data_IF_430767472267
#
_entry.id   IF_430767472267
#
_cell.length_a   1.000
_cell.length_b   1.000
_cell.length_c   1.000
_cell.angle_alpha   90.00
_cell.angle_beta   90.00
_cell.angle_gamma   90.00
#
_symmetry.space_group_name_H-M   'P 1'
#
loop_
_entity.id
_entity.type
_entity.pdbx_description
1 polymer ?
#
# COMPACT_ATOMS: atom_id res chain seq x y z
N UNK A 1 -23.45 -11.20 -8.09
CA UNK A 1 -22.95 -10.39 -9.11
C UNK A 1 -24.24 -9.16 -9.70
N UNK A 2 -24.83 -8.22 -9.08
CA UNK A 2 -26.00 -7.97 -9.03
C UNK A 2 -26.20 -7.27 -10.47
N UNK A 3 -27.58 -7.20 -11.02
CA UNK A 3 -28.37 -7.11 -12.31
C UNK A 3 -28.09 -5.80 -12.48
N UNK A 4 -27.72 -4.66 -11.48
CA UNK A 4 -27.32 -3.66 -11.24
C UNK A 4 -26.05 -3.23 -12.28
N UNK A 5 -24.82 -3.66 -11.64
CA UNK A 5 -23.44 -3.70 -12.03
C UNK A 5 -23.58 -4.06 -13.75
N UNK A 6 -24.23 -5.18 -14.08
CA UNK A 6 -24.48 -5.64 -15.39
C UNK A 6 -25.11 -4.55 -16.40
N UNK A 7 -26.02 -4.01 -15.54
CA UNK A 7 -26.77 -2.62 -16.85
C UNK A 7 -25.61 -1.23 -16.84
N UNK A 8 -24.59 -1.35 -16.52
CA UNK A 8 -23.86 -0.33 -16.58
C UNK A 8 -22.11 -0.77 -16.90
N UNK A 9 -21.76 -2.18 -17.04
CA UNK A 9 -20.45 -2.70 -16.71
C UNK A 9 -20.24 -4.28 -17.66
N UNK A 10 -19.61 -4.30 -18.30
CA UNK A 10 -19.38 -5.92 -18.51
C UNK A 10 -17.75 -6.47 -17.60
N UNK A 11 -18.52 -7.60 -17.46
CA UNK A 11 -17.15 -8.00 -15.99
C UNK A 11 -16.17 -9.02 -16.47
N UNK A 12 -15.23 -8.84 -16.75
CA UNK A 12 -14.24 -10.12 -17.90
C UNK A 12 -13.43 -10.65 -16.69
N UNK A 13 -12.39 -10.70 -16.85
CA UNK A 13 -11.52 -12.15 -16.44
C UNK A 13 -10.60 -11.25 -14.95
N UNK A 14 -10.66 -12.23 -14.25
CA UNK A 14 -9.95 -11.96 -12.79
C UNK A 14 -8.43 -11.63 -12.86
N UNK A 15 -8.18 -10.53 -12.63
CA UNK A 15 -7.07 -9.95 -12.08
C UNK A 15 -6.33 -10.16 -10.78
N UNK A 16 -6.81 -10.71 -9.50
CA UNK A 16 -6.45 -11.17 -8.80
C UNK A 16 -7.79 -11.52 -7.55
N UNK A 17 -6.89 -12.06 -6.23
CA UNK A 17 -8.02 -12.49 -5.21
C UNK A 17 -6.92 -11.80 -4.09
N UNK A 18 -8.20 -10.45 -3.01
CA UNK A 18 -7.54 -10.54 -1.97
C UNK A 18 -8.32 -11.33 -0.95
N UNK A 19 -7.85 -10.39 0.57
CA UNK A 19 -7.95 -11.31 1.93
C UNK A 19 -9.77 -11.49 1.75
N UNK A 20 -10.93 -10.65 1.24
CA UNK A 20 -12.13 -10.03 0.98
C UNK A 20 -12.73 -10.54 -0.13
N UNK A 21 -12.59 -11.15 -1.29
CA UNK A 21 -13.22 -10.41 -2.36
C UNK A 21 -11.97 -10.98 -3.85
N UNK A 22 -12.68 -10.99 -5.04
CA UNK A 22 -12.19 -10.65 -5.95
C UNK A 22 -11.86 -9.24 -7.04
N UNK A 23 -11.12 -9.27 -7.52
CA UNK A 23 -10.79 -8.07 -8.24
C UNK A 23 -11.07 -8.79 -9.84
N UNK A 24 -11.64 -7.65 -10.41
CA UNK A 24 -11.82 -8.60 -12.11
C UNK A 24 -11.50 -6.87 -12.96
N UNK A 25 -11.19 -7.31 -14.17
CA UNK A 25 -11.61 -6.00 -15.18
C UNK A 25 -12.77 -6.07 -15.27
N UNK A 26 -12.92 -4.80 -15.50
CA UNK A 26 -14.83 -4.65 -15.78
C UNK A 26 -14.47 -3.19 -17.70
N UNK A 27 -15.56 -3.41 -18.28
CA UNK A 27 -15.64 -2.00 -19.22
C UNK A 27 -16.98 -1.93 -19.12
N UNK A 28 -16.69 0.08 -18.78
CA UNK A 28 -18.25 0.73 -18.86
C UNK A 28 -18.60 0.46 -20.14
N UNK A 29 -20.16 0.44 -20.27
CA UNK A 29 -20.98 0.01 -21.27
C UNK A 29 -21.14 1.21 -22.14
N UNK A 30 -21.53 2.32 -21.56
CA UNK A 30 -21.67 3.82 -21.98
C UNK A 30 -20.23 4.24 -22.90
N UNK A 31 -19.18 4.33 -21.70
CA UNK A 31 -17.47 4.82 -21.99
C UNK A 31 -16.85 3.94 -22.95
N UNK A 32 -16.91 2.55 -23.08
CA UNK A 32 -15.69 1.83 -23.35
C UNK A 32 -14.42 1.33 -22.84
N UNK A 33 -14.61 3.18 -21.88
CA UNK A 33 -13.46 2.68 -20.62
C UNK A 33 -13.43 1.37 -19.77
N UNK A 34 -11.67 1.20 -19.10
CA UNK A 34 -12.09 0.08 -18.85
C UNK A 34 -11.67 0.54 -17.44
N UNK A 35 -11.68 -0.66 -16.19
CA UNK A 35 -11.73 -0.33 -14.63
C UNK A 35 -11.60 -1.45 -14.03
N UNK A 36 -11.10 -1.49 -12.84
CA UNK A 36 -11.25 -2.97 -11.98
C UNK A 36 -12.79 -2.72 -11.42
N UNK A 37 -13.36 -4.05 -10.69
CA UNK A 37 -14.37 -4.18 -9.70
C UNK A 37 -13.71 -5.10 -8.94
N UNK A 38 -13.56 -4.88 -7.70
CA UNK A 38 -13.64 -5.30 -6.30
C UNK A 38 -15.05 -5.82 -5.71
N UNK A 39 -15.11 -6.90 -6.04
CA UNK A 39 -16.27 -7.82 -5.40
C UNK A 39 -16.30 -8.25 -3.68
N UNK A 40 -16.38 -7.78 -2.92
CA UNK A 40 -16.48 -8.03 -1.23
C UNK A 40 -17.45 -9.36 -1.53
N UNK A 41 -17.24 -10.49 -0.55
CA UNK A 41 -18.42 -11.54 -0.30
C UNK A 41 -18.98 -11.13 0.82
N UNK A 42 -20.48 -10.82 1.17
CA UNK A 42 -20.55 -10.12 2.85
C UNK A 42 -20.53 -11.65 3.48
N UNK A 43 -20.53 -12.88 2.92
CA UNK A 43 -20.79 -13.96 4.05
C UNK A 43 -19.62 -13.73 4.58
N UNK A 44 -18.21 -13.67 4.45
CA UNK A 44 -17.24 -13.84 5.00
C UNK A 44 -16.84 -12.81 6.05
N UNK A 45 -17.53 -11.97 6.27
CA UNK A 45 -17.78 -10.50 6.92
C UNK A 45 -18.53 -10.64 8.16
N UNK A 46 -19.06 -11.63 8.56
CA UNK A 46 -20.60 -11.67 9.50
C UNK A 46 -20.11 -12.23 10.45
N UNK A 47 -18.81 -13.18 10.45
CA UNK A 47 -18.30 -13.51 12.15
C UNK A 47 -17.66 -12.42 12.85
N UNK A 48 -17.02 -11.42 12.16
CA UNK A 48 -16.32 -10.68 12.89
C UNK A 48 -16.47 -9.03 12.56
N UNK A 49 -17.17 -8.25 13.68
CA UNK A 49 -17.46 -7.10 13.66
C UNK A 49 -17.12 -5.93 13.38
N UNK A 50 -15.20 -6.78 13.41
CA UNK A 50 -14.03 -5.69 12.64
C UNK A 50 -14.38 -5.82 11.14
N UNK A 51 -14.69 -7.19 10.64
CA UNK A 51 -14.77 -7.05 8.98
C UNK A 51 -16.01 -6.55 8.94
N UNK A 52 -17.08 -6.79 9.46
CA UNK A 52 -18.31 -5.95 8.81
C UNK A 52 -18.13 -4.81 8.83
N UNK A 53 -17.46 -3.65 10.21
CA UNK A 53 -17.45 -2.06 9.81
C UNK A 53 -16.35 -2.12 8.47
N UNK A 54 -15.39 -2.58 8.41
CA UNK A 54 -14.50 -2.68 7.01
C UNK A 54 -15.56 -2.68 6.21
N UNK A 55 -16.17 -3.68 6.03
CA UNK A 55 -17.42 -3.87 4.41
C UNK A 55 -17.84 -2.52 4.31
N UNK A 56 -18.67 -1.59 5.43
CA UNK A 56 -19.74 -0.71 5.52
C UNK A 56 -18.75 0.60 5.35
N UNK A 57 -17.49 0.47 5.39
CA UNK A 57 -16.31 2.05 5.89
C UNK A 57 -15.49 2.06 4.42
N UNK A 58 -15.31 0.74 4.01
CA UNK A 58 -14.15 0.64 2.65
C UNK A 58 -14.83 1.62 1.86
N UNK A 59 -15.97 1.80 1.05
CA UNK A 59 -16.08 2.47 0.39
C UNK A 59 -16.16 4.28 0.34
N UNK A 60 -15.88 4.13 1.90
CA UNK A 60 -16.46 5.79 2.48
C UNK A 60 -15.08 6.54 2.47
N UNK A 61 -14.39 5.22 3.02
CA UNK A 61 -12.24 5.63 3.47
C UNK A 61 -11.87 5.66 1.78
N UNK A 62 -12.03 5.05 0.85
CA UNK A 62 -11.21 4.94 -0.01
C UNK A 62 -12.05 6.25 -0.99
N UNK A 63 -12.56 6.72 -0.64
CA UNK A 63 -13.56 8.18 -1.41
C UNK A 63 -12.42 9.21 -0.98
N UNK A 64 -12.61 9.15 0.63
CA UNK A 64 -12.10 10.19 1.48
C UNK A 64 -10.59 10.53 1.18
N UNK A 65 -9.71 8.68 0.88
CA UNK A 65 -8.56 8.76 0.48
C UNK A 65 -7.87 9.24 -0.90
N UNK A 66 -8.78 9.11 -1.49
CA UNK A 66 -8.86 9.83 -2.86
C UNK A 66 -9.29 11.36 -3.20
N UNK A 67 -9.93 11.44 -2.42
CA UNK A 67 -10.47 13.52 -2.97
C UNK A 67 -9.51 13.95 -2.88
N UNK A 68 -8.74 14.13 -3.98
CA UNK A 68 -7.83 15.01 -4.58
C UNK A 68 -7.08 14.79 -4.35
N UNK A 69 -6.52 13.84 -3.98
CA UNK A 69 -5.60 12.56 -3.83
C UNK A 69 -5.17 11.75 -5.01
N UNK A 70 -4.10 12.25 -5.70
CA UNK A 70 -3.98 11.67 -7.33
C UNK A 70 -3.16 10.13 -6.92
N UNK A 71 -2.76 9.88 -5.88
CA UNK A 71 -1.70 8.88 -4.92
C UNK A 71 -2.71 7.88 -4.69
N UNK A 72 -3.37 7.79 -4.66
CA UNK A 72 -4.41 6.70 -3.90
C UNK A 72 -6.06 6.38 -5.11
N UNK A 73 -6.17 5.34 -5.27
CA UNK A 73 -6.80 4.71 -6.04
C UNK A 73 -8.34 5.09 -6.03
N UNK A 74 -8.92 6.11 -7.50
CA UNK A 74 -10.24 6.35 -7.44
C UNK A 74 -11.43 5.45 -7.10
N UNK A 75 -12.44 5.87 -7.24
CA UNK A 75 -13.61 5.02 -6.78
C UNK A 75 -14.33 5.58 -8.01
N UNK A 76 -15.22 5.12 -8.61
CA UNK A 76 -16.02 5.17 -9.80
C UNK A 76 -17.35 5.10 -9.79
N UNK A 77 -17.75 4.20 -8.93
CA UNK A 77 -18.84 3.72 -8.39
C UNK A 77 -18.92 2.60 -7.41
N UNK A 78 -20.14 2.09 -6.95
CA UNK A 78 -20.24 1.22 -6.02
C UNK A 78 -21.85 0.47 -6.16
N UNK A 79 -21.91 -0.68 -5.86
CA UNK A 79 -23.03 -1.28 -6.49
C UNK A 79 -23.14 -2.41 -4.95
N UNK A 80 -24.33 -2.68 -4.70
CA UNK A 80 -24.47 -3.97 -3.45
C UNK A 80 -25.75 -4.57 -4.28
N UNK A 81 -25.61 -5.83 -3.71
CA UNK A 81 -26.34 -7.27 -3.74
C UNK A 81 -26.60 -7.68 -2.60
N UNK A 82 -27.65 -9.13 -2.39
CA UNK A 82 -27.65 -9.58 -1.41
C UNK A 82 -26.18 -9.92 -0.62
N UNK A 83 -25.27 -10.68 -1.46
CA UNK A 83 -24.37 -11.25 -1.21
C UNK A 83 -23.04 -10.63 -1.56
N UNK A 84 -22.27 -9.92 -1.89
CA UNK A 84 -21.46 -9.00 -2.54
C UNK A 84 -21.81 -7.34 -2.36
N UNK A 85 -20.67 -6.42 -1.98
CA UNK A 85 -19.88 -5.36 -1.70
C UNK A 85 -19.11 -5.40 -3.45
N UNK A 86 -19.83 -4.52 -4.21
CA UNK A 86 -18.87 -4.14 -5.27
C UNK A 86 -18.31 -2.32 -5.88
N UNK A 87 -16.87 -2.51 -5.59
CA UNK A 87 -16.67 -1.54 -5.99
C UNK A 87 -15.85 -1.12 -7.30
N UNK A 88 -15.86 -0.36 -7.77
CA UNK A 88 -15.87 0.02 -9.34
C UNK A 88 -14.52 1.22 -9.05
N UNK A 89 -12.97 0.40 -9.41
CA UNK A 89 -12.13 1.41 -9.14
C UNK A 89 -11.19 1.71 -10.45
N UNK A 90 -10.15 2.25 -10.51
CA UNK A 90 -9.00 2.82 -11.12
C UNK A 90 -8.54 1.14 -12.04
N UNK A 91 -8.63 1.03 -13.33
CA UNK A 91 -7.78 -0.14 -13.95
C UNK A 91 -6.30 0.23 -13.64
N UNK A 92 -5.17 -0.43 -12.72
CA UNK A 92 -3.98 -0.18 -12.86
C UNK A 92 -3.00 -1.51 -13.69
N UNK A 93 -2.94 -1.23 -14.65
CA UNK A 93 -2.02 -2.46 -15.85
C UNK A 93 -1.02 -2.97 -15.38
N UNK A 94 0.11 -2.13 -14.35
CA UNK A 94 1.53 -2.16 -14.27
C UNK A 94 1.72 -3.25 -13.39
N UNK A 95 2.85 -3.66 -13.16
CA UNK A 95 3.07 -4.89 -11.64
C UNK A 95 3.07 -3.98 -10.09
N UNK A 96 2.31 -4.59 -9.75
CA UNK A 96 2.29 -4.22 -8.47
C UNK A 96 3.97 -4.58 -7.43
N UNK A 97 4.02 -3.73 -6.81
CA UNK A 97 5.23 -3.21 -6.15
C UNK A 97 5.94 -4.53 -5.38
N UNK A 98 5.12 -5.63 -5.44
CA UNK A 98 5.75 -7.10 -5.27
C UNK A 98 5.96 -7.88 -6.42
N UNK A 99 5.52 -7.70 -7.52
CA UNK A 99 6.39 -8.13 -8.55
C UNK A 99 7.19 -8.04 -9.13
N UNK A 100 7.60 -6.13 -9.00
CA UNK A 100 9.00 -5.61 -9.13
C UNK A 100 9.96 -5.94 -8.33
N UNK A 101 9.73 -6.29 -7.00
CA UNK A 101 10.68 -6.13 -5.74
C UNK A 101 11.31 -8.01 -5.89
N UNK A 102 10.13 -9.09 -6.49
CA UNK A 102 10.81 -10.15 -7.17
C UNK A 102 11.13 -10.21 -8.26
N UNK A 103 11.07 -9.44 -9.02
CA UNK A 103 11.92 -9.68 -10.77
C UNK A 103 13.11 -8.76 -10.50
N UNK A 104 13.31 -7.89 -9.84
CA UNK A 104 14.47 -6.72 -10.04
C UNK A 104 15.22 -6.73 -8.25
N UNK A 105 14.68 -7.13 -7.24
CA UNK A 105 15.08 -6.62 -6.17
C UNK A 105 16.64 -7.10 -6.05
N UNK A 106 18.17 -5.99 -5.30
CA UNK A 106 17.59 -4.94 -4.48
C UNK A 106 17.81 -3.80 -5.82
N UNK A 107 17.15 -2.98 -5.32
CA UNK A 107 16.43 -1.61 -6.22
C UNK A 107 17.83 -0.68 -6.05
N UNK A 108 17.99 -0.36 -7.03
CA UNK A 108 19.04 1.04 -6.99
C UNK A 108 18.48 2.02 -5.81
N UNK A 109 19.05 2.65 -5.00
CA UNK A 109 18.74 3.62 -4.27
C UNK A 109 17.50 4.88 -4.69
N UNK A 110 18.21 5.64 -5.71
CA UNK A 110 17.23 6.33 -6.29
C UNK A 110 16.37 5.98 -6.74
N UNK A 111 15.45 4.99 -6.90
CA UNK A 111 14.48 4.17 -7.74
C UNK A 111 13.85 3.85 -6.74
N UNK A 112 14.25 3.19 -5.38
CA UNK A 112 13.53 3.02 -4.13
C UNK A 112 13.54 3.97 -3.27
N UNK A 113 13.81 5.39 -3.64
CA UNK A 113 13.61 6.72 -3.41
C UNK A 113 12.45 6.92 -3.82
N UNK A 114 12.07 7.40 -5.41
CA UNK A 114 11.44 7.59 -6.04
C UNK A 114 9.97 6.99 -5.75
N UNK A 115 9.64 5.59 -5.10
CA UNK A 115 8.72 4.76 -4.63
C UNK A 115 8.41 5.45 -3.31
N UNK A 116 9.29 5.48 -2.55
CA UNK A 116 9.45 5.48 -0.96
C UNK A 116 8.66 6.75 -1.33
N UNK A 117 8.93 8.11 -1.99
CA UNK A 117 8.76 9.62 -1.30
C UNK A 117 6.98 9.65 -2.20
N UNK A 118 6.86 8.89 -3.18
CA UNK A 118 5.47 8.47 -3.69
C UNK A 118 4.48 8.08 -2.80
N UNK A 119 4.98 6.91 -1.89
CA UNK A 119 3.99 6.08 -1.10
C UNK A 119 3.89 7.34 0.42
N UNK A 120 4.78 7.53 0.45
CA UNK A 120 5.00 9.13 1.76
C UNK A 120 3.86 10.11 1.36
N UNK A 121 3.75 10.83 -0.01
CA UNK A 121 3.29 11.71 0.01
C UNK A 121 1.70 10.93 -0.07
N UNK A 122 1.22 9.54 -0.81
CA UNK A 122 0.03 8.99 -0.55
C UNK A 122 -0.48 9.11 0.53
N UNK A 123 0.43 8.37 1.55
CA UNK A 123 -0.05 8.37 3.39
C UNK A 123 -0.24 9.90 3.85
N UNK A 124 0.84 10.61 3.35
CA UNK A 124 0.27 11.96 4.34
C UNK A 124 -0.84 12.93 3.82
N UNK A 125 -1.08 12.20 2.37
CA UNK A 125 -2.25 12.70 1.75
C UNK A 125 -3.48 12.08 2.77
N UNK A 126 -3.24 10.88 3.09
CA UNK A 126 -4.57 10.22 3.59
C UNK A 126 -4.33 10.52 4.82
N UNK A 127 -3.90 10.65 5.86
CA UNK A 127 -2.95 11.53 7.21
C UNK A 127 -4.28 12.69 7.16
N UNK A 128 -3.86 13.40 6.47
CA UNK A 128 -4.52 14.67 6.17
C UNK A 128 -5.82 14.68 6.41
N UNK A 129 -6.26 13.80 6.37
CA UNK A 129 -8.18 13.92 5.59
C UNK A 129 -8.33 12.69 7.04
N UNK A 130 -7.79 12.18 8.27
CA UNK A 130 -8.04 11.34 9.11
C UNK A 130 -8.26 9.69 8.89
N UNK A 131 -7.60 9.83 7.76
CA UNK A 131 -7.92 8.28 7.14
C UNK A 131 -6.57 7.38 7.36
N UNK A 132 -6.39 6.24 7.97
CA UNK A 132 -5.00 5.34 8.05
C UNK A 132 -5.18 3.99 7.52
N UNK A 133 -4.45 3.94 6.75
CA UNK A 133 -4.69 2.48 5.81
C UNK A 133 -4.33 1.28 6.22
N UNK A 134 -3.31 0.89 7.12
CA UNK A 134 -3.13 -0.26 8.21
C UNK A 134 -2.64 -1.48 7.33
N UNK A 135 -2.85 -1.64 6.10
CA UNK A 135 -2.55 -2.80 5.86
C UNK A 135 -1.50 -1.84 4.63
N UNK A 136 -0.73 -1.31 4.52
CA UNK A 136 0.35 -0.91 3.46
C UNK A 136 1.16 -2.17 3.37
N UNK A 137 1.56 -2.69 2.26
CA UNK A 137 2.66 -3.70 1.52
C UNK A 137 2.86 -3.80 -0.20
N UNK A 138 3.68 -4.19 -0.33
CA UNK A 138 3.89 -3.90 -1.67
C UNK A 138 2.79 -4.40 -3.22
N UNK A 139 1.91 -5.39 -2.61
CA UNK A 139 0.62 -5.91 -2.80
C UNK A 139 -0.09 -4.95 -3.10
N UNK A 140 -0.07 -3.64 -2.44
CA UNK A 140 -0.74 -2.54 -2.16
C UNK A 140 -0.67 -1.35 -2.89
N UNK A 141 0.62 -1.50 -3.18
CA UNK A 141 1.31 -0.52 -4.01
C UNK A 141 1.42 -0.53 -5.23
N UNK A 142 0.62 -0.29 -6.20
CA UNK A 142 0.15 -0.22 -7.62
C UNK A 142 0.87 0.68 -8.36
N UNK A 143 0.48 0.78 -9.83
CA UNK A 143 1.21 1.79 -10.47
C UNK A 143 0.34 1.80 -12.04
N UNK A 144 -0.10 2.73 -12.33
CA UNK A 144 -0.79 3.58 -13.67
C UNK A 144 0.24 3.22 -14.65
N UNK A 145 -0.57 3.34 -16.00
CA UNK A 145 0.08 3.15 -17.31
C UNK A 145 1.57 4.53 -17.17
N UNK A 146 1.48 5.16 -16.59
CA UNK A 146 2.60 6.67 -16.79
C UNK A 146 3.77 6.25 -15.82
N UNK A 147 3.53 4.61 -14.86
CA UNK A 147 4.49 4.30 -13.49
C UNK A 147 4.17 4.87 -12.24
N UNK A 148 3.03 5.70 -12.29
CA UNK A 148 2.75 6.66 -11.13
C UNK A 148 2.23 6.05 -10.11
N UNK A 149 2.99 5.81 -8.88
CA UNK A 149 2.15 4.93 -7.43
C UNK A 149 0.72 5.38 -7.69
N UNK A 150 0.09 4.40 -7.28
CA UNK A 150 -1.35 4.19 -6.78
C UNK A 150 -1.31 3.16 -5.66
N UNK A 151 -1.43 4.15 -4.48
CA UNK A 151 -2.13 3.25 -2.75
C UNK A 151 -3.87 2.50 -3.31
N UNK A 152 -3.51 1.24 -2.94
CA UNK A 152 -4.65 0.44 -3.19
C UNK A 152 -5.09 0.05 -1.89
N UNK A 153 -6.65 -0.24 -1.86
CA UNK A 153 -6.74 -1.87 -0.85
C UNK A 153 -6.98 -1.48 0.13
N UNK A 154 -8.10 -0.02 0.92
CA UNK A 154 -8.45 0.83 1.83
C UNK A 154 -9.44 -0.11 2.54
N UNK A 155 -9.23 -1.42 3.22
CA UNK A 155 -10.40 -2.15 3.44
C UNK A 155 -10.18 -2.52 4.80
N UNK A 156 -9.33 -2.27 5.07
CA UNK A 156 -8.64 -2.44 6.63
C UNK A 156 -8.57 -0.75 6.93
N UNK A 157 -9.01 0.30 5.96
CA UNK A 157 -8.62 1.73 6.39
C UNK A 157 -9.65 1.96 7.80
N UNK A 158 -8.81 3.15 8.31
CA UNK A 158 -9.78 3.55 9.78
C UNK A 158 -9.75 4.92 9.44
N UNK A 159 -11.07 5.81 10.03
CA UNK A 159 -11.33 6.93 10.16
C UNK A 159 -10.43 7.67 11.32
N UNK A 160 -9.55 7.94 11.68
CA UNK A 160 -9.24 8.65 12.98
C UNK A 160 -9.88 10.16 13.13
N UNK A 161 -9.86 10.97 12.37
CA UNK A 161 -10.25 12.34 12.43
C UNK A 161 -9.09 12.86 12.86
N UNK A 162 -9.28 14.05 13.88
CA UNK A 162 -8.42 15.22 13.87
C UNK A 162 -7.33 14.53 15.34
N UNK A 163 -6.92 12.82 15.03
CA UNK A 163 -6.13 12.53 16.09
C UNK A 163 -6.62 11.81 16.99
N UNK A 164 -7.55 11.24 16.77
CA UNK A 164 -8.07 10.05 17.56
C UNK A 164 -7.07 8.49 17.31
N UNK A 165 -6.93 8.12 18.41
CA UNK A 165 -6.43 6.97 18.80
C UNK A 165 -7.55 5.65 18.15
N UNK A 166 -7.03 4.59 17.40
CA UNK A 166 -7.17 3.45 17.02
C UNK A 166 -6.85 2.13 17.53
N UNK A 167 -7.62 1.12 17.63
CA UNK A 167 -7.51 0.01 18.33
C UNK A 167 -7.79 -1.39 17.12
N UNK A 168 -7.38 -2.79 17.67
CA UNK A 168 -7.60 -3.41 16.92
C UNK A 168 -6.35 -4.25 16.39
N UNK A 169 -6.23 -5.37 16.17
CA UNK A 169 -4.83 -6.12 15.49
C UNK A 169 -5.10 -6.28 14.05
N UNK A 170 -4.93 -5.38 12.81
CA UNK A 170 -5.33 -5.89 11.73
C UNK A 170 -3.88 -5.52 11.22
N UNK A 171 -4.28 -6.01 9.66
CA UNK A 171 -2.55 -5.94 8.68
C UNK A 171 -2.00 -7.21 8.43
N UNK A 172 -0.77 -7.28 7.79
CA UNK A 172 0.12 -8.14 6.66
C UNK A 172 0.64 -8.52 7.72
N UNK A 173 0.88 -9.76 8.44
CA UNK A 173 2.12 -9.92 9.96
C UNK A 173 3.42 -9.69 9.31
N UNK A 174 4.02 -9.40 8.56
CA UNK A 174 5.36 -8.90 8.32
C UNK A 174 5.28 -7.22 7.96
N UNK A 175 4.27 -6.71 7.90
CA UNK A 175 4.27 -4.95 7.30
C UNK A 175 3.51 -4.70 9.08
N UNK A 176 3.03 -5.30 10.19
CA UNK A 176 2.59 -4.99 10.99
C UNK A 176 3.32 -4.41 12.51
N UNK A 177 2.73 -2.60 12.76
CA UNK A 177 3.83 -2.08 13.72
C UNK A 177 3.76 -3.08 15.24
N UNK A 178 4.47 -2.77 15.70
CA UNK A 178 4.71 -3.14 17.16
C UNK A 178 3.33 -3.08 18.28
N UNK A 179 3.27 -1.58 18.45
CA UNK A 179 1.98 -1.26 19.14
C UNK A 179 0.77 -1.77 18.59
N UNK A 180 0.82 -2.20 17.17
CA UNK A 180 -0.50 -3.24 16.83
C UNK A 180 -0.40 -4.62 17.34
N UNK A 181 0.51 -5.25 16.97
CA UNK A 181 0.77 -6.70 17.47
C UNK A 181 0.62 -6.95 19.04
N UNK A 182 1.14 -5.98 19.94
CA UNK A 182 0.58 -6.14 21.07
C UNK A 182 -0.88 -5.96 21.89
N UNK A 183 -1.67 -5.03 20.78
CA UNK A 183 -3.09 -4.53 20.84
C UNK A 183 -3.09 -3.43 21.84
N UNK A 184 -2.61 -2.62 21.42
CA UNK A 184 -2.42 -1.00 22.18
C UNK A 184 -3.20 -0.42 21.29
N UNK A 185 -3.57 1.32 21.90
CA UNK A 185 -3.92 1.99 21.01
C UNK A 185 -2.67 2.03 20.32
N UNK A 186 -2.83 2.94 19.21
CA UNK A 186 -1.90 3.11 17.83
C UNK A 186 -2.46 4.30 17.36
N UNK A 187 -1.95 5.30 16.96
CA UNK A 187 -2.31 6.27 15.79
C UNK A 187 -1.49 6.03 14.10
N UNK A 188 -1.19 7.17 13.03
CA UNK A 188 -1.18 6.78 11.91
C UNK A 188 0.07 6.24 11.30
N UNK A 189 1.14 6.49 12.26
CA UNK A 189 2.51 5.83 12.29
C UNK A 189 3.02 4.54 12.01
N UNK A 190 1.60 3.54 12.39
CA UNK A 190 1.91 2.44 12.12
C UNK A 190 1.78 2.25 10.43
N UNK A 191 1.35 3.45 9.64
CA UNK A 191 1.89 3.55 8.05
C UNK A 191 2.98 3.54 7.73
N UNK A 192 3.78 4.38 8.20
CA UNK A 192 4.76 4.67 8.70
C UNK A 192 6.01 3.58 8.49
N UNK A 193 5.73 3.01 9.94
CA UNK A 193 6.46 1.52 9.68
C UNK A 193 6.32 0.48 8.48
N UNK A 194 5.16 0.24 8.29
CA UNK A 194 4.87 -0.84 7.47
C UNK A 194 5.54 0.01 5.91
N UNK A 195 5.49 1.38 5.48
CA UNK A 195 6.46 1.81 4.86
C UNK A 195 7.95 1.60 4.64
N UNK A 196 8.00 1.27 6.03
CA UNK A 196 9.67 1.36 6.32
C UNK A 196 9.91 -0.37 6.05
N UNK A 197 9.30 -1.18 6.20
CA UNK A 197 9.17 -2.42 5.82
C UNK A 197 9.68 -2.58 4.05
N UNK A 198 8.43 -2.32 3.26
CA UNK A 198 8.56 -1.99 2.27
C UNK A 198 9.94 -1.60 1.20
N UNK A 199 10.18 -0.67 2.25
CA UNK A 199 11.63 0.18 1.56
C UNK A 199 12.59 -0.57 2.24
N UNK A 200 12.49 -1.32 3.21
CA UNK A 200 13.84 -2.49 3.30
C UNK A 200 13.88 -3.43 2.50
N UNK A 201 12.17 -4.10 1.64
CA UNK A 201 12.30 -5.17 0.93
C UNK A 201 12.70 -4.46 -0.49
N UNK A 202 12.68 -3.30 -0.82
CA UNK A 202 13.24 -2.74 -1.89
C UNK A 202 14.66 -2.96 -1.94
N UNK A 203 14.91 -2.77 -0.80
CA UNK A 203 16.80 -2.40 -0.71
C UNK A 203 17.13 -3.87 -0.57
N UNK A 204 16.50 -4.88 -0.18
CA UNK A 204 17.80 -6.11 0.35
C UNK A 204 16.55 -7.40 -0.63
N UNK A 205 15.50 -7.18 -1.09
CA UNK A 205 14.78 -8.19 -1.40
C UNK A 205 14.44 -9.56 -0.34
N UNK A 206 14.12 -8.88 0.87
CA UNK A 206 13.44 -9.35 1.82
C UNK A 206 13.16 -8.89 2.93
N UNK A 207 12.12 -9.18 4.27
CA UNK A 207 11.66 -8.03 5.15
C UNK A 207 12.65 -8.31 6.03
N UNK A 208 12.66 -7.37 7.36
CA UNK A 208 13.34 -7.29 8.37
C UNK A 208 13.04 -8.10 9.67
N UNK A 209 11.85 -8.19 9.87
CA UNK A 209 11.27 -9.29 10.75
C UNK A 209 10.56 -10.68 9.97
N UNK A 210 11.51 -11.37 9.55
CA UNK A 210 11.19 -12.66 9.18
C UNK A 210 10.49 -14.06 10.11
N UNK A 211 10.10 -14.41 9.63
CA UNK A 211 9.61 -15.82 10.69
C UNK A 211 9.02 -17.02 9.45
N UNK A 212 8.87 -17.92 9.89
CA UNK A 212 8.16 -19.05 9.35
C UNK A 212 6.84 -19.47 10.14
N UNK A 213 6.34 -18.51 10.78
CA UNK A 213 4.96 -18.60 11.20
C UNK A 213 4.61 -16.73 11.99
N UNK A 214 3.10 -16.77 11.72
CA UNK A 214 2.69 -15.32 12.15
C UNK A 214 3.40 -14.81 13.65
N UNK A 215 3.65 -15.78 14.56
CA UNK A 215 3.44 -16.01 15.80
C UNK A 215 5.28 -15.43 16.00
N UNK A 216 6.12 -16.48 15.34
CA UNK A 216 7.76 -15.70 15.48
C UNK A 216 7.85 -14.37 14.60
N UNK A 217 6.95 -13.69 13.94
CA UNK A 217 7.03 -12.84 13.01
C UNK A 217 7.17 -11.66 14.04
N UNK A 218 5.40 -11.70 14.59
CA UNK A 218 5.17 -11.24 15.96
C UNK A 218 6.41 -11.13 16.97
N UNK A 219 6.59 -11.75 17.74
CA UNK A 219 7.60 -11.63 18.55
C UNK A 219 9.29 -11.60 18.52
N UNK A 220 9.32 -11.24 16.52
CA UNK A 220 10.37 -10.15 16.53
C UNK A 220 10.08 -8.69 16.00
N UNK A 221 8.83 -8.64 15.36
CA UNK A 221 8.23 -7.14 15.35
C UNK A 221 8.22 -6.92 17.04
N UNK A 222 7.73 -7.50 17.97
CA UNK A 222 7.68 -7.01 19.38
C UNK A 222 9.08 -6.72 19.86
N UNK A 223 10.07 -7.53 19.43
CA UNK A 223 11.80 -7.32 19.74
C UNK A 223 12.48 -5.81 19.37
N UNK A 224 12.02 -5.57 17.85
CA UNK A 224 12.00 -4.17 17.12
C UNK A 224 13.97 -4.07 16.96
N UNK A 225 14.54 -5.49 16.82
CA UNK A 225 15.94 -5.84 16.94
C UNK A 225 16.22 -5.45 15.22
N UNK A 226 15.81 -4.46 14.38
CA UNK A 226 16.86 -3.74 13.45
C UNK A 226 17.92 -4.23 13.09
N UNK A 227 18.09 -5.35 12.12
CA UNK A 227 19.66 -5.15 11.53
C UNK A 227 20.14 -5.08 10.28
N UNK A 228 21.11 -4.79 9.92
CA UNK A 228 21.60 -4.47 8.38
C UNK A 228 22.58 -5.67 8.17
N UNK A 229 22.30 -6.75 7.57
CA UNK A 229 23.46 -7.59 7.27
C UNK A 229 24.12 -7.53 6.20
N UNK A 230 25.11 -7.48 6.58
CA UNK A 230 26.60 -7.09 5.54
C UNK A 230 26.61 -7.32 4.24
N UNK A 231 26.20 -8.85 4.10
CA UNK A 231 25.45 -9.03 2.57
C UNK A 231 24.50 -8.81 1.98
N UNK A 232 23.53 -8.28 2.57
CA UNK A 232 22.36 -7.22 1.37
C UNK A 232 22.66 -5.72 1.69
N UNK A 233 23.12 -5.39 2.91
CA UNK A 233 23.31 -3.94 3.06
C UNK A 233 24.72 -3.37 3.08
N UNK A 234 25.51 -3.56 2.30
CA UNK A 234 27.25 -3.36 2.06
C UNK A 234 27.17 -1.95 1.41
N UNK A 235 26.25 -1.98 0.47
CA UNK A 235 26.29 -1.09 -0.68
C UNK A 235 24.97 0.20 -0.65
N UNK A 236 24.16 -0.38 0.67
CA UNK A 236 23.20 0.62 1.32
C UNK A 236 24.06 1.38 1.59
N UNK A 237 23.97 2.60 1.80
CA UNK A 237 24.24 4.37 2.21
C UNK A 237 23.76 4.61 3.32
N UNK A 238 24.86 5.19 4.36
CA UNK A 238 24.26 5.36 5.70
C UNK A 238 22.76 6.04 5.93
N UNK A 239 22.59 7.29 4.78
CA UNK A 239 21.54 7.91 5.31
C UNK A 239 20.12 7.08 4.41
N UNK A 240 20.35 5.46 4.07
CA UNK A 240 18.93 5.13 4.13
C UNK A 240 19.22 4.19 4.74
N UNK A 241 19.91 3.67 5.86
CA UNK A 241 20.11 3.37 7.01
C UNK A 241 19.37 3.68 7.87
N UNK A 242 19.86 5.01 7.75
CA UNK A 242 19.56 6.03 9.14
C UNK A 242 17.52 6.19 8.75
N UNK A 243 17.07 6.51 8.07
CA UNK A 243 15.80 6.52 7.37
C UNK A 243 15.30 5.16 7.91
N UNK A 244 15.53 4.36 7.45
CA UNK A 244 15.19 2.81 8.22
C UNK A 244 15.15 2.46 9.35
N UNK A 245 15.86 3.24 10.41
CA UNK A 245 16.10 3.12 11.76
C UNK A 245 14.89 4.01 12.14
N UNK A 246 14.45 5.20 11.77
CA UNK A 246 13.46 6.15 11.94
C UNK A 246 11.93 5.69 12.06
N UNK A 247 12.06 5.05 10.78
CA UNK A 247 11.02 4.70 10.13
C UNK A 247 10.23 3.36 11.10
N UNK A 248 11.37 2.37 11.20
CA UNK A 248 11.25 1.41 11.92
C UNK A 248 11.55 1.23 13.53
N UNK A 249 11.13 2.56 13.36
CA UNK A 249 11.12 2.99 15.15
C UNK A 249 9.80 2.34 16.59
N UNK A 250 10.54 1.40 17.36
CA UNK A 250 9.26 0.44 17.71
C UNK A 250 8.80 1.81 18.73
N UNK A 251 9.58 2.65 19.20
CA UNK A 251 8.86 3.82 20.29
C UNK A 251 7.96 4.64 19.24
N UNK A 252 6.51 4.23 18.64
CA UNK A 252 5.77 5.40 17.96
C UNK A 252 5.95 7.14 17.68
N UNK A 253 6.24 7.16 19.17
CA UNK A 253 6.53 8.64 19.17
C UNK A 253 7.57 9.15 18.73
N UNK A 254 8.74 8.61 18.86
CA UNK A 254 10.12 9.12 18.06
C UNK A 254 9.52 8.68 16.70
N UNK A 255 8.51 7.65 15.95
CA UNK A 255 8.73 7.16 14.85
C UNK A 255 8.58 8.33 13.45
N UNK A 256 8.80 8.68 12.59
CA UNK A 256 8.83 9.49 11.60
C UNK A 256 7.28 9.76 11.33
N UNK A 257 6.62 11.43 10.89
CA UNK A 257 5.48 10.80 10.38
C UNK A 257 5.56 10.59 9.07
N UNK A 258 4.47 10.58 8.00
CA UNK A 258 4.40 10.15 6.62
C UNK A 258 5.09 11.59 5.67
N UNK A 259 4.57 12.74 6.56
CA UNK A 259 5.43 14.19 5.83
C UNK A 259 6.60 14.39 6.67
N UNK A 260 7.60 13.75 7.25
CA UNK A 260 8.58 13.46 7.91
C UNK A 260 9.64 12.91 6.70
N UNK A 261 9.08 12.05 6.71
CA UNK A 261 9.56 11.21 5.57
C UNK A 261 9.31 12.00 4.47
N UNK A 262 8.55 12.21 3.68
CA UNK A 262 8.83 12.88 2.64
C UNK A 262 9.45 14.53 2.25
N UNK A 263 9.60 14.89 3.82
CA UNK A 263 10.52 16.22 3.74
C UNK A 263 11.76 16.05 4.03
N UNK A 264 12.01 14.86 4.46
CA UNK A 264 13.44 14.33 4.65
C UNK A 264 13.97 13.76 3.59
N UNK A 265 13.32 13.36 2.07
CA UNK A 265 13.76 12.58 0.92
C UNK A 265 13.64 13.81 -0.03
N UNK A 266 12.63 14.85 0.40
CA UNK A 266 13.09 16.58 -1.15
C UNK A 266 14.18 16.56 -0.95
N UNK A 267 15.00 16.65 -0.01
CA UNK A 267 16.26 17.11 0.20
C UNK A 267 17.32 15.93 -0.35
N UNK A 268 16.79 14.60 -0.32
CA UNK A 268 17.64 13.62 -1.43
C UNK A 268 17.58 13.93 -2.60
N UNK A 269 16.41 14.19 -3.18
CA UNK A 269 15.41 14.62 -4.26
C UNK A 269 16.20 15.81 -5.38
N UNK A 270 16.50 16.68 -4.45
CA UNK A 270 17.42 17.76 -5.16
C UNK A 270 18.85 17.58 -5.43
N UNK A 271 19.36 16.62 -5.00
CA UNK A 271 20.46 16.14 -5.26
C UNK A 271 20.70 14.82 -6.28
N UNK A 272 19.77 14.61 -6.60
CA UNK A 272 19.41 13.55 -7.46
C UNK A 272 18.87 14.22 -9.21
N UNK A 273 18.08 15.18 -8.82
CA UNK A 273 17.16 16.02 -9.93
C UNK A 273 17.61 17.13 -10.32
N UNK A 274 18.69 17.85 -9.43
CA UNK A 274 19.37 18.86 -10.21
C UNK A 274 20.17 18.53 -11.77
N UNK A 275 20.38 17.55 -11.81
CA UNK A 275 21.29 16.93 -13.28
C UNK A 275 20.27 16.76 -14.16
N UNK A 276 18.89 16.68 -14.25
CA UNK A 276 18.66 16.39 -15.81
C UNK A 276 17.09 16.69 -15.14
N UNK A 277 16.51 18.05 -15.79
CA UNK A 277 15.69 18.00 -16.36
C UNK A 277 15.43 17.15 -18.14
N UNK A 278 14.80 15.66 -18.09
CA UNK A 278 14.31 15.31 -19.20
C UNK A 278 13.09 14.56 -19.02
N UNK A 279 12.42 14.31 -18.98
CA UNK A 279 11.18 13.13 -19.18
C UNK A 279 11.43 11.63 -18.76
N UNK A 280 11.50 11.43 -17.38
CA UNK A 280 11.56 9.99 -17.00
C UNK A 280 9.99 9.10 -17.63
N UNK A 281 10.41 8.77 -18.89
CA UNK A 281 9.84 7.96 -19.62
C UNK A 281 10.55 6.89 -18.74
N UNK A 282 9.93 5.91 -18.31
CA UNK A 282 9.96 4.38 -17.99
C UNK A 282 9.56 3.85 -19.32
N UNK A 283 10.78 3.20 -19.71
CA UNK A 283 11.25 2.64 -20.73
C UNK A 283 10.56 1.00 -20.40
N UNK A 284 9.42 0.48 -20.63
CA UNK A 284 9.37 -0.52 -20.83
C UNK A 284 9.51 -1.24 -21.56
N UNK A 285 10.87 -2.29 -21.69
CA UNK A 285 11.28 -2.96 -22.34
C UNK A 285 10.18 -4.26 -22.45
N UNK A 286 9.92 -4.39 -23.39
CA UNK A 286 8.96 -5.59 -23.79
C UNK A 286 10.22 -7.39 -23.45
N UNK A 287 9.32 -8.40 -22.96
CA UNK A 287 10.71 -9.27 -22.96
C UNK A 287 10.84 -9.82 -23.93
N UNK A 288 12.08 -10.24 -24.15
CA UNK A 288 12.61 -10.81 -25.20
C UNK A 288 11.54 -12.04 -25.66
N UNK A 289 10.82 -12.04 -26.90
CA UNK A 289 10.68 -12.82 -28.10
C UNK A 289 11.81 -14.24 -28.23
N UNK A 290 11.35 -15.67 -27.62
CA UNK A 290 12.25 -16.53 -28.00
C UNK A 290 11.62 -17.02 -28.99
N UNK A 291 12.44 -16.89 -29.88
CA UNK A 291 12.00 -17.60 -31.50
C UNK A 291 12.75 -19.40 -30.92
#
# INVERSE_FOLDING_TARGET
>A
MTSELHRHFSVGPELGRGRFGTVRRCTSLLSGEHFAVKSVDKARLLDDPLDRASLENEPKLTRLAAAGNPSAVQIHAVFEDPLHLHLVLDLLPGPDLLQRITASAPFPEPEAAAVLAALADALAACHRRGVCHRDVKPDNVLFDEQGRLRLADFGSAEFFGDGGRMEGVVGTPYYVAPEVVAGREYDEKVDVWSAGVVLYAMLSGTVPFYGDSAAEVFDKVLRGNLRFPSALFREVSPAAKDLLRRMLCRDASRRLSAEQVLSKYSFLGEFYFSGRHQNLTIFYLPPPIHR
#
